data_IF_225019030001
#
_entry.id   IF_225019030001
#
_cell.length_a   1.000
_cell.length_b   1.000
_cell.length_c   1.000
_cell.angle_alpha   90.00
_cell.angle_beta   90.00
_cell.angle_gamma   90.00
#
_symmetry.space_group_name_H-M   'P 1'
#
loop_
_entity.id
_entity.type
_entity.pdbx_description
1 polymer ?
#
# COMPACT_ATOMS: atom_id res chain seq x y z
N UNK A 1 3.19 0.22 -8.54
CA UNK A 1 4.15 -0.95 -7.16
C UNK A 1 2.65 -1.90 -6.72
N UNK A 2 3.46 -3.06 -7.25
CA UNK A 2 2.53 -4.30 -6.85
C UNK A 2 2.78 -4.59 -5.39
N UNK A 3 1.70 -4.80 -4.50
CA UNK A 3 1.85 -5.29 -3.25
C UNK A 3 1.57 -6.85 -3.69
N UNK A 4 2.98 -7.66 -3.05
CA UNK A 4 3.13 -8.75 -2.89
C UNK A 4 3.55 -9.46 -1.65
N UNK A 5 3.36 -8.70 -0.78
CA UNK A 5 3.64 -8.93 0.62
C UNK A 5 2.25 -9.17 1.23
N UNK A 6 2.57 -10.54 1.53
CA UNK A 6 1.40 -10.62 2.89
C UNK A 6 2.27 -10.93 4.18
N UNK A 7 1.86 -9.31 4.84
CA UNK A 7 2.34 -8.98 6.13
C UNK A 7 1.01 -8.89 6.55
N UNK A 8 0.80 -8.92 8.27
CA UNK A 8 -0.09 -8.55 8.95
C UNK A 8 0.89 -8.09 10.12
N UNK A 9 0.43 -6.91 10.88
CA UNK A 9 0.76 -6.22 12.31
C UNK A 9 -0.56 -5.85 12.91
N UNK A 10 0.52 -6.96 14.04
CA UNK A 10 -1.36 -6.82 15.56
C UNK A 10 -0.69 -6.23 16.56
N UNK A 11 -1.31 -5.03 17.01
CA UNK A 11 -0.99 -4.28 18.54
C UNK A 11 -0.12 -3.86 18.36
N UNK A 12 1.48 -3.85 17.56
CA UNK A 12 2.25 -3.25 17.55
C UNK A 12 3.24 -4.36 18.22
N UNK A 13 2.64 -5.63 17.98
CA UNK A 13 3.28 -6.73 18.95
C UNK A 13 3.72 -7.81 18.07
N UNK A 14 2.92 -8.46 17.24
CA UNK A 14 2.82 -9.38 16.80
C UNK A 14 3.11 -9.05 15.53
N UNK A 15 3.93 -9.65 14.53
CA UNK A 15 4.30 -9.56 13.20
C UNK A 15 3.98 -10.60 12.53
N UNK A 16 3.25 -10.46 11.24
CA UNK A 16 2.86 -12.03 10.57
C UNK A 16 3.82 -11.75 8.88
N UNK A 17 4.45 -12.70 8.83
CA UNK A 17 4.84 -12.47 7.47
C UNK A 17 5.38 -14.02 7.03
N UNK A 18 4.71 -14.24 5.74
CA UNK A 18 4.86 -15.26 4.69
C UNK A 18 4.36 -15.17 3.36
N UNK A 19 3.92 -16.11 2.82
CA UNK A 19 3.43 -16.64 1.49
C UNK A 19 1.92 -16.54 1.20
N UNK A 20 1.05 -16.89 2.78
CA UNK A 20 -0.16 -17.02 2.42
C UNK A 20 -1.09 -15.81 2.31
N UNK A 21 -1.71 -16.06 1.20
CA UNK A 21 -2.83 -14.99 0.92
C UNK A 21 -3.95 -14.99 1.44
N UNK A 22 -4.83 -13.75 1.60
CA UNK A 22 -5.86 -13.65 2.39
C UNK A 22 -6.75 -14.06 1.40
N UNK A 23 -6.95 -15.28 1.26
CA UNK A 23 -8.02 -16.26 0.22
C UNK A 23 -8.13 -18.01 0.97
N UNK A 24 -8.72 -18.28 0.58
CA UNK A 24 -10.07 -19.78 0.92
C UNK A 24 -8.08 -21.09 0.16
N UNK A 25 -7.66 -20.34 -1.19
CA UNK A 25 -6.68 -20.87 -1.33
C UNK A 25 -5.42 -21.05 -0.81
N UNK A 26 -5.33 -20.06 -0.30
CA UNK A 26 -3.80 -20.44 0.91
C UNK A 26 -3.97 -20.28 2.65
N UNK A 27 -5.30 -20.23 2.72
CA UNK A 27 -5.88 -20.70 4.18
C UNK A 27 -6.48 -21.51 4.74
N UNK A 28 -6.71 -22.68 3.46
CA UNK A 28 -7.33 -24.06 4.01
C UNK A 28 -6.79 -25.24 4.23
N UNK A 29 -5.23 -25.11 3.58
CA UNK A 29 -3.87 -25.84 3.57
C UNK A 29 -4.36 -27.42 2.62
N UNK A 30 -5.03 -27.51 2.33
CA UNK A 30 -4.94 -28.26 1.22
C UNK A 30 -5.22 -28.39 -0.20
N UNK A 31 -4.75 -26.55 -0.93
CA UNK A 31 -4.69 -26.14 -1.54
C UNK A 31 -3.20 -25.70 -1.79
N UNK A 32 -2.87 -24.53 -1.94
CA UNK A 32 -1.21 -24.47 -2.31
C UNK A 32 -0.19 -24.73 -1.28
N UNK A 33 0.69 -24.79 -1.13
CA UNK A 33 1.90 -24.99 0.01
C UNK A 33 2.15 -23.79 0.21
N UNK A 34 1.80 -23.37 1.51
CA UNK A 34 2.66 -22.01 1.83
C UNK A 34 3.43 -21.73 2.89
N UNK A 35 3.92 -21.32 3.65
CA UNK A 35 4.81 -21.02 4.54
C UNK A 35 4.63 -18.93 4.83
N UNK A 36 4.59 -19.17 6.36
CA UNK A 36 4.33 -18.24 7.47
C UNK A 36 4.89 -18.55 8.64
N UNK A 37 5.33 -17.02 9.15
CA UNK A 37 6.19 -17.00 10.08
C UNK A 37 5.62 -16.02 11.49
N UNK A 38 5.50 -16.01 12.40
CA UNK A 38 5.00 -15.61 12.87
C UNK A 38 6.08 -15.02 14.16
N UNK A 39 6.16 -13.40 14.49
CA UNK A 39 7.42 -12.91 15.09
C UNK A 39 6.60 -12.30 16.42
N UNK A 40 6.86 -12.64 17.31
CA UNK A 40 6.53 -12.04 18.71
C UNK A 40 8.07 -11.49 19.36
N UNK A 41 8.31 -10.12 19.45
CA UNK A 41 9.51 -9.90 19.91
C UNK A 41 9.24 -9.94 21.48
N UNK A 42 10.36 -10.29 22.20
CA UNK A 42 11.09 -10.21 23.13
C UNK A 42 11.41 -8.62 24.07
N UNK A 43 11.88 -7.98 23.12
CA UNK A 43 12.25 -6.36 23.07
C UNK A 43 11.11 -5.08 23.27
N UNK A 44 10.76 -4.84 24.05
CA UNK A 44 10.06 -3.98 24.49
C UNK A 44 10.63 -2.92 23.97
N UNK A 45 9.14 -1.70 23.27
CA UNK A 45 9.45 -0.24 23.23
C UNK A 45 8.43 -0.07 23.57
N UNK A 46 9.01 1.04 24.20
CA UNK A 46 7.96 2.40 24.54
C UNK A 46 7.41 2.88 23.44
N UNK A 47 5.85 2.91 23.42
CA UNK A 47 5.15 3.42 22.19
C UNK A 47 3.92 4.45 23.21
N UNK A 48 3.25 4.63 22.08
CA UNK A 48 1.53 5.38 22.30
C UNK A 48 0.62 4.37 22.01
N UNK A 49 -0.64 4.13 22.19
CA UNK A 49 -1.70 3.87 21.56
C UNK A 49 -3.28 4.36 22.23
N UNK A 50 -3.53 5.22 21.23
CA UNK A 50 -4.77 5.83 21.36
C UNK A 50 -4.59 6.83 22.46
N UNK A 51 -3.47 7.83 22.39
CA UNK A 51 -2.37 8.57 23.51
C UNK A 51 -2.21 7.91 25.00
N UNK A 52 -2.23 6.93 24.86
CA UNK A 52 -1.79 6.21 26.42
C UNK A 52 -0.90 5.49 25.82
N UNK A 53 0.27 5.57 26.95
CA UNK A 53 1.56 4.94 27.39
C UNK A 53 1.06 3.38 27.16
N UNK A 54 1.94 2.58 25.81
CA UNK A 54 2.08 1.56 25.37
C UNK A 54 2.83 0.79 25.67
N UNK A 55 3.51 -1.03 25.54
CA UNK A 55 4.74 -0.85 25.45
C UNK A 55 4.49 -2.49 24.27
N UNK A 56 5.09 -2.02 23.09
CA UNK A 56 4.94 -2.29 21.84
C UNK A 56 6.19 -3.70 21.71
N UNK A 57 5.80 -4.31 20.79
CA UNK A 57 7.44 -5.40 20.50
C UNK A 57 8.24 -4.39 19.32
N UNK A 58 9.38 -4.38 19.64
CA UNK A 58 10.57 -3.65 18.68
C UNK A 58 10.37 -3.81 17.51
N UNK A 59 10.83 -5.36 16.91
CA UNK A 59 10.11 -5.44 15.66
C UNK A 59 8.87 -5.48 14.95
N UNK A 60 7.56 -5.43 15.83
CA UNK A 60 6.73 -4.99 15.10
C UNK A 60 6.18 -3.74 15.06
N UNK A 61 6.46 -3.22 15.93
CA UNK A 61 6.28 -1.45 15.77
C UNK A 61 7.11 -1.13 14.30
N UNK A 62 8.62 -1.09 14.99
CA UNK A 62 9.56 -0.43 14.10
C UNK A 62 9.05 -0.62 12.62
N UNK A 63 8.91 -2.29 12.14
CA UNK A 63 8.23 -2.50 10.56
C UNK A 63 7.08 -1.56 10.19
N UNK A 64 6.05 -1.35 11.50
CA UNK A 64 4.51 -0.56 10.95
C UNK A 64 5.06 0.90 10.66
N UNK A 65 6.50 1.49 11.77
CA UNK A 65 6.66 2.38 11.66
C UNK A 65 7.44 2.94 10.16
N UNK A 66 8.26 2.03 9.82
CA UNK A 66 8.89 2.10 8.79
C UNK A 66 7.66 2.01 7.47
N UNK A 67 6.73 1.09 7.35
CA UNK A 67 5.94 1.20 6.15
C UNK A 67 4.88 2.03 5.79
N UNK A 68 4.35 2.98 6.98
CA UNK A 68 3.82 3.94 6.75
C UNK A 68 4.18 5.14 6.67
N UNK A 69 6.08 5.53 7.20
CA UNK A 69 6.42 6.59 6.82
C UNK A 69 7.40 6.07 5.02
N UNK A 70 7.41 5.04 4.40
CA UNK A 70 7.42 4.75 2.69
C UNK A 70 6.14 5.15 2.38
N UNK A 71 5.02 4.70 2.73
CA UNK A 71 3.37 4.86 2.73
C UNK A 71 3.25 6.27 2.21
N UNK A 72 3.81 7.37 3.21
CA UNK A 72 3.19 8.84 3.43
C UNK A 72 4.43 9.30 2.99
N UNK A 73 5.29 8.67 2.05
CA UNK A 73 6.23 9.58 1.68
C UNK A 73 6.95 10.43 2.88
N UNK A 74 7.21 10.07 4.13
CA UNK A 74 8.25 10.40 5.00
C UNK A 74 9.82 10.35 4.76
N UNK A 75 9.31 9.38 4.39
CA UNK A 75 11.75 8.82 4.43
C UNK A 75 12.06 9.57 3.51
N UNK A 76 13.44 9.97 3.73
CA UNK A 76 14.04 10.99 2.80
C UNK A 76 14.79 10.10 1.85
N UNK A 77 15.13 11.13 0.11
CA UNK A 77 15.54 10.65 -0.83
C UNK A 77 16.19 9.29 -0.67
N UNK A 78 16.52 8.20 -1.21
CA UNK A 78 17.59 7.06 -0.90
C UNK A 78 18.48 7.73 -2.22
N UNK A 79 19.31 7.08 -1.61
CA UNK A 79 20.60 7.37 -2.86
C UNK A 79 20.67 5.96 -3.61
N UNK A 80 21.32 6.20 -4.94
CA UNK A 80 21.47 5.38 -5.83
C UNK A 80 22.47 4.21 -5.42
N UNK A 81 23.40 4.67 -4.61
CA UNK A 81 24.32 3.36 -3.87
C UNK A 81 23.63 3.27 -2.36
N UNK A 82 23.46 2.20 -1.84
CA UNK A 82 22.83 1.94 -0.75
C UNK A 82 23.91 1.03 -0.09
N UNK A 83 24.86 0.87 -0.12
CA UNK A 83 25.96 0.52 0.00
C UNK A 83 26.54 0.56 1.77
N UNK A 84 26.25 2.00 1.53
CA UNK A 84 26.26 2.37 3.04
C UNK A 84 25.46 2.61 3.86
N UNK A 85 24.43 2.32 3.54
CA UNK A 85 22.94 2.44 3.90
C UNK A 85 22.76 0.87 5.00
N UNK A 86 22.71 1.47 6.61
CA UNK A 86 22.44 0.41 7.24
C UNK A 86 21.24 -0.72 7.14
N UNK A 87 20.03 0.07 6.42
CA UNK A 87 19.46 -0.85 5.79
C UNK A 87 19.09 -2.19 5.11
N UNK A 88 20.36 -1.73 4.31
CA UNK A 88 20.98 -2.26 2.94
C UNK A 88 22.06 -3.66 3.45
N UNK A 89 22.18 -3.36 5.48
CA UNK A 89 23.60 -4.37 4.82
C UNK A 89 22.79 -5.64 5.57
N UNK A 90 23.88 -6.46 5.73
CA UNK A 90 23.23 -7.80 6.52
C UNK A 90 22.49 -7.67 7.84
N UNK A 91 21.72 -8.63 9.01
CA UNK A 91 21.54 -8.31 10.07
C UNK A 91 22.76 -8.38 11.19
N UNK A 92 23.66 -9.09 10.79
CA UNK A 92 24.52 -9.45 11.46
C UNK A 92 25.60 -7.95 11.64
N UNK A 93 25.46 -7.20 10.47
CA UNK A 93 26.70 -6.26 10.68
C UNK A 93 26.39 -5.02 11.33
N UNK A 94 24.78 -4.28 11.13
CA UNK A 94 24.11 -3.74 12.30
C UNK A 94 22.87 -3.45 12.37
N UNK A 95 21.84 -3.10 13.26
CA UNK A 95 20.75 -3.03 13.44
C UNK A 95 20.34 -2.20 12.52
N UNK A 96 18.83 -2.18 12.12
CA UNK A 96 18.06 -1.74 11.16
C UNK A 96 17.77 -0.46 11.89
N UNK A 97 18.40 1.06 11.35
CA UNK A 97 17.64 2.48 10.91
C UNK A 97 16.15 2.48 10.75
N UNK A 98 15.44 3.22 11.31
CA UNK A 98 13.90 3.26 11.67
C UNK A 98 13.58 4.81 11.57
N UNK A 99 14.63 5.43 11.55
CA UNK A 99 14.66 7.06 11.87
C UNK A 99 14.38 7.47 13.10
N UNK A 100 14.40 6.99 14.16
CA UNK A 100 13.86 7.44 15.64
C UNK A 100 14.50 8.40 15.90
N UNK A 101 13.69 9.58 16.40
CA UNK A 101 13.52 10.53 16.55
C UNK A 101 13.93 11.89 16.29
N UNK A 102 13.14 11.56 14.94
CA UNK A 102 12.86 12.68 13.46
C UNK A 102 11.89 13.64 13.16
N UNK A 103 11.35 14.12 13.23
CA UNK A 103 10.82 15.17 12.71
C UNK A 103 9.50 14.27 12.79
N UNK A 104 8.86 12.82 12.04
CA UNK A 104 8.14 12.36 11.93
C UNK A 104 7.73 11.25 12.86
N UNK A 105 8.95 10.84 14.05
CA UNK A 105 8.95 10.29 14.66
C UNK A 105 7.29 9.45 15.57
N UNK A 106 7.19 10.98 15.93
CA UNK A 106 5.64 11.49 17.13
C UNK A 106 4.74 10.91 15.89
N UNK A 107 4.66 11.35 15.01
CA UNK A 107 3.66 11.26 13.95
C UNK A 107 2.90 9.38 13.98
N UNK A 108 4.19 8.99 13.54
CA UNK A 108 3.81 7.22 13.49
C UNK A 108 3.90 6.80 14.35
N UNK A 109 4.14 7.23 15.94
CA UNK A 109 4.31 6.37 16.76
C UNK A 109 3.12 5.97 17.46
N UNK A 110 1.88 6.94 17.80
CA UNK A 110 0.37 6.23 17.60
C UNK A 110 -0.59 6.10 16.84
N UNK A 111 -0.22 4.86 16.41
CA UNK A 111 -1.39 4.16 15.03
C UNK A 111 -2.57 4.61 15.27
N UNK A 112 -3.55 4.69 16.52
CA UNK A 112 -4.86 5.58 16.29
C UNK A 112 -4.78 7.15 16.18
N UNK A 113 -3.76 7.94 16.26
CA UNK A 113 -4.50 8.74 16.75
C UNK A 113 -4.72 9.73 15.36
N UNK A 114 -5.66 10.79 15.50
CA UNK A 114 -6.31 11.43 14.67
C UNK A 114 -5.49 11.91 13.68
N UNK A 115 -4.20 12.88 14.64
CA UNK A 115 -3.35 13.68 13.23
C UNK A 115 -2.04 12.64 12.42
N UNK A 116 -2.11 10.78 12.57
CA UNK A 116 -2.25 10.13 11.59
C UNK A 116 -3.09 9.71 10.75
N UNK A 117 -4.13 9.35 10.85
CA UNK A 117 -5.47 8.82 10.05
C UNK A 117 -5.96 10.04 9.35
N UNK A 118 -5.78 11.53 9.63
CA UNK A 118 -5.89 12.49 8.88
C UNK A 118 -4.92 13.17 7.82
N UNK A 119 -3.53 12.36 7.85
CA UNK A 119 -2.28 12.79 7.01
C UNK A 119 -2.79 11.85 6.08
N UNK A 120 -3.21 10.38 6.67
CA UNK A 120 -3.00 9.80 5.78
C UNK A 120 -4.72 9.30 4.47
N UNK A 121 -5.51 9.90 5.35
CA UNK A 121 -6.93 10.25 4.39
C UNK A 121 -6.39 11.44 3.35
N UNK A 122 -5.96 12.30 3.90
CA UNK A 122 -5.86 13.32 2.76
C UNK A 122 -5.09 13.24 1.87
N UNK A 123 -3.89 12.35 1.99
CA UNK A 123 -2.70 11.73 0.62
C UNK A 123 -3.54 10.66 0.16
N UNK A 124 -4.10 9.96 0.57
CA UNK A 124 -4.52 9.11 -0.54
C UNK A 124 -5.64 10.00 -1.22
N UNK A 125 -6.53 10.89 -0.42
CA UNK A 125 -7.25 11.53 -1.29
C UNK A 125 -6.63 12.52 -2.57
N UNK A 126 -5.62 13.26 -2.01
CA UNK A 126 -4.70 13.85 -2.72
C UNK A 126 -3.95 13.07 -4.17
N UNK A 127 -3.54 12.11 -3.95
CA UNK A 127 -2.48 11.21 -4.47
C UNK A 127 -3.73 10.39 -5.67
N UNK A 128 -4.92 10.06 -5.26
CA UNK A 128 -5.92 9.16 -6.25
C UNK A 128 -6.19 10.47 -6.83
N UNK A 129 -6.64 11.99 -6.58
CA UNK A 129 -6.95 12.71 -7.96
C UNK A 129 -6.04 13.00 -8.49
N UNK A 130 -5.15 13.22 -8.34
CA UNK A 130 -3.88 13.75 -9.14
C UNK A 130 -3.71 12.70 -10.05
N UNK A 131 -3.64 11.18 -10.06
CA UNK A 131 -2.88 9.47 -10.66
C UNK A 131 -4.51 9.71 -11.38
N UNK A 132 -6.05 10.02 -10.82
CA UNK A 132 -6.86 10.10 -11.99
C UNK A 132 -6.46 11.46 -12.80
N UNK A 133 -6.44 12.50 -12.91
CA UNK A 133 -6.14 13.55 -13.38
C UNK A 133 -5.14 14.04 -14.43
N UNK A 134 -4.29 13.36 -14.01
CA UNK A 134 -2.86 13.66 -14.99
C UNK A 134 -2.35 12.02 -15.84
N UNK A 135 -3.02 10.86 -15.39
CA UNK A 135 -2.82 9.29 -15.88
C UNK A 135 -3.69 9.03 -16.63
N UNK A 136 -5.64 9.26 -15.97
CA UNK A 136 -6.64 8.62 -16.33
C UNK A 136 -6.22 7.18 -15.65
N UNK A 137 -5.55 7.03 -14.35
CA UNK A 137 -5.42 5.32 -14.00
C UNK A 137 -7.06 4.99 -13.45
N UNK A 138 -7.16 3.81 -14.37
CA UNK A 138 -7.72 2.39 -13.85
C UNK A 138 -6.98 1.42 -12.52
N UNK A 139 -8.09 1.29 -11.51
CA UNK A 139 -9.56 1.18 -11.22
C UNK A 139 -9.88 2.07 -11.03
N UNK A 140 -11.17 3.12 -11.30
CA UNK A 140 -11.76 3.97 -10.90
C UNK A 140 -13.01 4.21 -10.52
N UNK A 141 -14.13 5.00 -9.12
CA UNK A 141 -15.34 4.88 -8.70
C UNK A 141 -15.76 5.85 -9.79
N UNK A 142 -15.72 6.69 -10.86
CA UNK A 142 -16.21 7.00 -12.00
C UNK A 142 -16.30 6.30 -13.30
N UNK A 143 -15.73 4.84 -13.35
CA UNK A 143 -16.08 3.71 -14.19
C UNK A 143 -16.87 2.65 -13.64
N UNK A 144 -18.13 2.70 -13.92
CA UNK A 144 -19.39 1.63 -13.58
C UNK A 144 -19.76 0.89 -13.94
N UNK A 145 -19.21 0.53 -15.59
CA UNK A 145 -19.81 -0.33 -16.31
C UNK A 145 -19.18 -0.22 -17.59
N UNK A 146 -18.74 -2.09 -18.14
CA UNK A 146 -18.06 -1.95 -19.43
C UNK A 146 -18.07 -1.16 -20.64
N UNK A 147 -19.08 -0.59 -20.24
CA UNK A 147 -19.22 0.39 -21.36
C UNK A 147 -18.42 2.25 -20.78
N UNK A 148 -18.63 2.76 -19.87
CA UNK A 148 -17.51 3.63 -18.93
C UNK A 148 -15.88 3.65 -19.28
N UNK A 149 -15.58 1.98 -19.06
CA UNK A 149 -14.43 1.59 -19.15
C UNK A 149 -13.99 1.43 -20.33
N UNK A 150 -14.61 1.01 -21.86
CA UNK A 150 -14.43 1.25 -22.77
C UNK A 150 -14.24 2.68 -23.40
N UNK A 151 -15.09 3.82 -22.76
CA UNK A 151 -15.03 5.28 -23.19
C UNK A 151 -13.57 5.72 -22.72
N UNK A 152 -13.06 5.05 -20.97
CA UNK A 152 -12.34 5.51 -20.20
C UNK A 152 -10.98 5.60 -21.69
N UNK A 153 -10.76 3.83 -21.46
CA UNK A 153 -9.73 3.38 -22.06
C UNK A 153 -8.91 4.49 -23.72
N UNK A 154 -7.67 5.01 -23.22
CA UNK A 154 -7.55 5.61 -24.52
C UNK A 154 -7.51 5.19 -25.89
N UNK A 155 -7.92 5.69 -26.71
CA UNK A 155 -8.52 5.76 -28.15
C UNK A 155 -7.53 6.14 -29.04
N UNK A 156 -6.86 6.28 -28.71
CA UNK A 156 -5.22 6.64 -29.60
C UNK A 156 -3.91 6.44 -29.58
N UNK A 157 -2.92 6.46 -29.85
CA UNK A 157 -1.13 6.44 -30.17
C UNK A 157 -1.04 6.89 -28.31
N UNK A 158 -1.61 6.59 -27.48
CA UNK A 158 -1.18 7.02 -25.45
C UNK A 158 -1.46 5.54 -25.39
N UNK A 159 -0.15 5.11 -24.60
CA UNK A 159 -0.33 4.03 -23.67
C UNK A 159 -0.97 4.47 -22.42
N UNK A 160 -1.32 3.32 -21.81
CA UNK A 160 -1.78 3.45 -20.45
C UNK A 160 -0.94 3.53 -19.57
N UNK A 161 -0.99 4.89 -18.56
CA UNK A 161 0.05 4.91 -17.26
C UNK A 161 0.87 6.77 -18.12
N UNK A 162 0.67 6.42 -19.28
CA UNK A 162 1.15 8.23 -20.00
C UNK A 162 0.04 8.79 -19.35
N UNK A 163 0.89 10.05 -19.82
CA UNK A 163 -0.15 11.61 -19.63
C UNK A 163 -0.92 11.45 -20.17
N UNK A 164 -2.69 11.73 -20.30
CA UNK A 164 -3.92 11.26 -20.56
C UNK A 164 -3.89 12.71 -21.86
N UNK A 165 -3.43 13.75 -21.18
CA UNK A 165 -3.70 15.38 -22.12
C UNK A 165 -2.39 15.39 -22.46
N UNK A 166 -1.04 15.05 -23.33
CA UNK A 166 -0.19 15.16 -24.02
C UNK A 166 0.37 16.71 -24.11
N UNK A 167 -0.98 17.54 -24.56
CA UNK A 167 -0.61 19.19 -24.17
C UNK A 167 -0.67 19.98 -23.07
N UNK A 168 -0.87 19.04 -22.52
CA UNK A 168 -0.60 20.36 -20.61
C UNK A 168 0.52 20.54 -20.63
N UNK A 169 0.72 21.72 -20.15
CA UNK A 169 1.90 22.62 -19.98
C UNK A 169 2.98 21.62 -19.14
N UNK A 170 3.74 21.15 -19.12
CA UNK A 170 4.91 20.86 -18.37
C UNK A 170 4.93 21.94 -16.65
N UNK A 171 4.82 22.70 -16.81
CA UNK A 171 4.52 23.44 -15.49
C UNK A 171 3.51 23.19 -14.58
N UNK A 172 1.82 22.88 -15.31
CA UNK A 172 1.30 22.42 -14.30
C UNK A 172 1.16 20.80 -13.97
N UNK A 173 1.89 19.93 -15.03
CA UNK A 173 2.19 18.51 -15.10
C UNK A 173 2.95 18.60 -13.62
N UNK A 174 4.22 19.50 -13.26
CA UNK A 174 5.32 19.37 -12.41
C UNK A 174 4.20 19.79 -11.30
N UNK A 175 3.31 20.74 -11.13
CA UNK A 175 3.28 21.56 -9.99
C UNK A 175 1.79 20.43 -9.07
N UNK A 176 1.32 19.61 -10.26
CA UNK A 176 -0.09 18.31 -9.82
C UNK A 176 1.40 17.71 -9.21
N UNK A 177 2.15 16.92 -9.97
CA UNK A 177 2.87 15.68 -9.30
C UNK A 177 3.09 16.30 -8.03
N UNK A 178 4.09 17.54 -7.58
CA UNK A 178 4.78 18.03 -6.62
C UNK A 178 3.49 17.72 -5.19
N UNK A 179 1.98 17.67 -5.51
CA UNK A 179 1.51 17.72 -4.70
C UNK A 179 1.25 15.65 -4.00
N UNK A 180 1.69 14.93 -4.76
CA UNK A 180 2.41 13.79 -4.35
C UNK A 180 3.03 13.58 -3.44
N UNK A 181 2.86 12.67 -2.35
CA UNK A 181 3.37 11.96 -1.05
C UNK A 181 3.35 10.62 -1.07
N UNK A 182 4.64 10.15 -0.62
CA UNK A 182 4.31 8.29 -0.63
C UNK A 182 3.31 8.00 -2.37
N UNK A 183 2.98 7.10 -1.56
CA UNK A 183 2.12 6.32 -2.78
C UNK A 183 0.90 5.52 -2.09
N UNK A 184 0.46 6.04 -1.08
CA UNK A 184 -1.32 5.97 -1.11
C UNK A 184 -2.00 6.53 -1.89
N UNK A 185 -2.94 5.72 -2.03
CA UNK A 185 -4.16 6.00 -3.21
C UNK A 185 -5.47 4.81 -2.29
N UNK A 186 -6.41 5.43 -2.87
CA UNK A 186 -8.38 5.21 -2.07
C UNK A 186 -7.96 3.84 -3.62
N UNK A 187 -8.75 3.03 -2.74
CA UNK A 187 -9.02 1.31 -3.21
C UNK A 187 -10.08 1.76 -4.05
N UNK A 188 -10.45 1.72 -5.29
CA UNK A 188 -12.43 1.99 -5.69
C UNK A 188 -12.72 1.45 -5.16
N UNK A 189 -14.28 1.62 -4.51
CA UNK A 189 -14.94 0.68 -4.36
C UNK A 189 -16.39 0.41 -5.17
N UNK A 190 -16.41 1.50 -6.24
CA UNK A 190 -17.23 1.85 -7.50
C UNK A 190 -16.94 1.04 -8.47
N UNK A 191 -15.66 0.57 -8.45
CA UNK A 191 -15.55 0.61 -10.03
C UNK A 191 -16.16 -1.02 -10.58
N UNK A 192 -16.79 -0.55 -11.50
CA UNK A 192 -17.28 -1.80 -12.61
C UNK A 192 -18.34 -2.18 -11.55
N UNK A 193 -18.90 -1.36 -10.42
CA UNK A 193 -19.98 -1.85 -9.73
C UNK A 193 -21.18 -2.44 -10.29
N UNK A 194 -21.65 -1.93 -11.50
CA UNK A 194 -22.43 -2.11 -12.40
C UNK A 194 -22.57 -3.01 -13.38
N UNK A 195 -20.89 -3.49 -13.62
CA UNK A 195 -21.11 -4.73 -14.31
C UNK A 195 -20.71 -5.92 -14.01
N UNK A 196 -21.83 -6.77 -14.89
CA UNK A 196 -21.53 -8.27 -14.60
C UNK A 196 -20.11 -8.50 -14.76
N UNK A 197 -19.44 -8.81 -13.40
CA UNK A 197 -18.20 -9.29 -13.57
C UNK A 197 -17.76 -10.86 -13.73
N UNK A 198 -18.81 -11.74 -13.56
CA UNK A 198 -19.01 -12.97 -13.66
C UNK A 198 -20.24 -13.58 -14.52
N UNK A 199 -20.07 -13.99 -15.82
CA UNK A 199 -20.76 -14.56 -16.69
C UNK A 199 -20.81 -15.87 -16.31
N UNK A 200 -21.96 -16.09 -15.79
CA UNK A 200 -22.59 -17.79 -15.48
C UNK A 200 -22.16 -18.61 -16.57
N UNK A 201 -21.49 -19.33 -17.28
CA UNK A 201 -21.29 -20.01 -17.87
C UNK A 201 -20.39 -20.84 -18.09
N UNK A 202 -19.72 -21.97 -18.86
CA UNK A 202 -18.90 -22.84 -18.83
C UNK A 202 -17.56 -22.91 -18.11
N UNK A 203 -17.09 -21.66 -18.26
CA UNK A 203 -15.58 -21.19 -17.76
C UNK A 203 -15.92 -20.83 -16.45
N UNK A 204 -16.67 -20.62 -15.59
CA UNK A 204 -16.91 -20.06 -14.37
C UNK A 204 -17.90 -21.18 -13.35
N UNK A 205 -17.89 -22.42 -13.10
CA UNK A 205 -18.67 -23.08 -12.49
C UNK A 205 -18.14 -23.76 -11.07
N UNK A 206 -18.95 -24.66 -10.67
CA UNK A 206 -18.90 -24.99 -9.19
C UNK A 206 -17.33 -25.47 -8.90
N UNK A 207 -16.82 -26.35 -9.98
CA UNK A 207 -15.21 -26.36 -9.76
C UNK A 207 -14.34 -25.62 -9.73
N UNK A 208 -14.43 -24.29 -10.80
CA UNK A 208 -13.80 -23.67 -10.91
C UNK A 208 -13.44 -22.20 -10.12
N UNK A 209 -14.44 -21.80 -9.34
CA UNK A 209 -15.23 -21.03 -8.16
C UNK A 209 -13.76 -21.49 -7.15
N UNK A 210 -13.23 -22.23 -7.30
CA UNK A 210 -12.58 -22.75 -5.53
C UNK A 210 -11.10 -22.33 -6.82
N UNK A 211 -11.08 -22.00 -8.06
CA UNK A 211 -9.61 -21.38 -8.45
C UNK A 211 -9.75 -19.73 -7.61
N UNK A 212 -10.59 -19.35 -7.69
CA UNK A 212 -10.65 -18.02 -7.86
C UNK A 212 -11.32 -17.13 -6.11
N UNK A 213 -11.46 -18.17 -5.16
CA UNK A 213 -11.71 -17.85 -3.79
C UNK A 213 -10.18 -18.42 -2.86
#
# INVERSE_FOLDING_TARGET
MLTSCQTCIVDDRIAICGSSNINDRSQLGYHDSELTIIMEDTEALPSIMDGREYQAGHHAATLRRMLWREHLGLLPAQPLDASEDPNAQPPDVCPNHWHEGDEWDKLVTDPLCDDVWNLWTQQATTNTEVFRHLFHADPDDNIRTFEDYQNFLPRNDTKQGHLYNKYMPDEEVKRALDKIRGHLVWMPLHFLENAEMAEKGLAVNYYTESIYT
#
